data_IF_594563420968
#
_entry.id   IF_594563420968
#
_cell.length_a   1.000
_cell.length_b   1.000
_cell.length_c   1.000
_cell.angle_alpha   90.00
_cell.angle_beta   90.00
_cell.angle_gamma   90.00
#
_symmetry.space_group_name_H-M   'P 1'
#
loop_
_entity.id
_entity.type
_entity.pdbx_description
1 polymer ?
#
# COMPACT_ATOMS: atom_id res chain seq x y z
N UNK A 1 -5.22 -6.98 -3.07
CA UNK A 1 -5.52 -4.97 -3.45
C UNK A 1 -3.88 -4.06 -3.56
N UNK A 2 -3.12 -4.19 -2.26
CA UNK A 2 -1.92 -3.66 -2.20
C UNK A 2 -1.12 -3.89 -3.62
N UNK A 3 -0.88 -4.83 -3.72
CA UNK A 3 0.41 -5.65 -4.90
C UNK A 3 -0.39 -5.48 -6.43
N UNK A 4 -1.94 -5.10 -6.64
CA UNK A 4 -2.17 -4.94 -7.49
C UNK A 4 -2.22 -3.62 -8.09
N UNK A 5 -2.32 -2.26 -6.52
CA UNK A 5 -2.10 -1.32 -7.22
C UNK A 5 -0.32 -1.25 -7.08
N UNK A 6 0.58 -1.55 -6.60
CA UNK A 6 1.52 -1.50 -7.09
C UNK A 6 2.34 -2.31 -8.16
N UNK A 7 1.48 -2.97 -8.97
CA UNK A 7 1.77 -3.48 -9.98
C UNK A 7 1.09 -2.46 -11.27
N UNK A 8 -0.03 -2.16 -11.16
CA UNK A 8 -0.23 -0.82 -11.90
C UNK A 8 0.45 0.23 -12.07
N UNK A 9 1.48 0.41 -10.76
CA UNK A 9 2.14 1.76 -10.67
C UNK A 9 3.67 1.40 -11.82
N UNK A 10 3.91 -0.20 -11.41
CA UNK A 10 4.96 -0.39 -12.33
C UNK A 10 4.76 -0.60 -13.90
N UNK A 11 3.47 -0.48 -14.15
CA UNK A 11 3.40 -0.74 -15.63
C UNK A 11 3.28 0.55 -15.92
N UNK A 12 2.55 1.87 -15.45
CA UNK A 12 2.29 3.00 -15.74
C UNK A 12 3.56 3.67 -15.94
N UNK A 13 5.24 3.24 -15.59
CA UNK A 13 6.18 4.15 -15.46
C UNK A 13 6.17 4.85 -14.54
N UNK A 14 6.59 5.29 -13.33
CA UNK A 14 6.79 6.06 -12.30
C UNK A 14 8.04 6.66 -12.67
N UNK A 15 8.65 8.02 -12.83
CA UNK A 15 9.89 8.24 -12.96
C UNK A 15 10.48 8.77 -11.51
N UNK A 16 11.58 8.50 -10.99
CA UNK A 16 11.61 9.05 -9.49
C UNK A 16 10.98 8.26 -8.56
N UNK A 17 10.64 7.19 -8.58
CA UNK A 17 10.44 6.22 -7.56
C UNK A 17 10.77 5.07 -7.88
N UNK A 18 10.88 4.40 -6.49
CA UNK A 18 11.00 2.82 -6.84
C UNK A 18 9.82 1.62 -6.37
N UNK A 19 9.97 0.79 -7.33
CA UNK A 19 8.63 0.18 -6.89
C UNK A 19 8.60 -1.16 -6.34
N UNK A 20 8.14 -1.36 -4.90
CA UNK A 20 8.35 -2.38 -4.05
C UNK A 20 7.22 -2.95 -3.82
N UNK A 21 6.80 -4.58 -4.45
CA UNK A 21 5.94 -4.96 -3.32
C UNK A 21 6.50 -6.13 -2.38
N UNK A 22 5.85 -6.22 -1.23
CA UNK A 22 5.63 -7.04 -0.24
C UNK A 22 4.62 -8.02 -0.46
N UNK A 23 4.92 -9.42 0.17
CA UNK A 23 3.36 -10.17 0.26
C UNK A 23 3.84 -11.56 1.17
N UNK A 24 3.19 -11.98 2.15
CA UNK A 24 3.21 -13.40 2.74
C UNK A 24 2.78 -14.68 1.55
N UNK A 25 2.80 -14.30 0.41
CA UNK A 25 1.95 -15.09 0.03
C UNK A 25 2.52 -14.99 -1.68
N UNK A 26 3.48 -16.45 -1.65
CA UNK A 26 4.88 -16.30 -2.97
C UNK A 26 3.99 -16.38 -4.07
N UNK A 27 3.05 -17.11 -4.31
CA UNK A 27 2.59 -17.38 -5.36
C UNK A 27 1.74 -16.07 -5.96
N UNK A 28 0.98 -15.26 -5.27
CA UNK A 28 0.73 -13.87 -5.89
C UNK A 28 1.87 -13.06 -6.12
N UNK A 29 3.00 -12.88 -4.73
CA UNK A 29 4.32 -11.84 -5.42
C UNK A 29 5.06 -12.74 -6.81
N UNK A 30 5.39 -13.49 -7.01
CA UNK A 30 5.72 -13.59 -8.60
C UNK A 30 5.09 -13.11 -9.60
N UNK A 31 3.21 -13.33 -9.38
CA UNK A 31 2.67 -12.79 -11.02
C UNK A 31 2.68 -10.85 -10.69
N UNK A 32 3.51 -10.37 -9.50
CA UNK A 32 3.21 -9.16 -9.46
C UNK A 32 4.69 -8.30 -10.20
N UNK A 33 4.14 -7.70 -11.14
CA UNK A 33 5.73 -6.78 -11.55
C UNK A 33 6.33 -5.91 -10.46
N UNK A 34 7.03 -5.84 -10.16
CA UNK A 34 8.13 -4.66 -9.06
C UNK A 34 9.42 -4.19 -10.05
N UNK A 35 9.86 -3.54 -8.96
CA UNK A 35 11.61 -3.05 -9.09
C UNK A 35 12.13 -4.20 -8.03
N UNK A 36 11.45 -4.18 -7.20
CA UNK A 36 12.08 -5.07 -6.10
C UNK A 36 10.70 -6.26 -5.35
N UNK A 37 11.15 -7.21 -4.95
CA UNK A 37 9.89 -8.37 -4.19
C UNK A 37 10.85 -8.84 -3.40
N UNK A 38 9.67 -8.66 -2.14
CA UNK A 38 10.00 -9.47 -0.81
C UNK A 38 8.98 -10.46 -0.44
N UNK A 39 9.28 -10.72 0.11
CA UNK A 39 8.13 -12.31 0.68
C UNK A 39 8.39 -12.14 2.28
N UNK A 40 7.79 -11.63 2.80
CA UNK A 40 7.07 -11.27 4.03
C UNK A 40 7.24 -12.32 4.86
N UNK A 41 7.59 -12.53 5.99
CA UNK A 41 7.74 -13.64 6.94
C UNK A 41 7.54 -15.19 6.60
N UNK A 42 8.82 -15.37 5.83
CA UNK A 42 8.45 -16.99 5.49
C UNK A 42 8.53 -17.72 6.44
N UNK A 43 9.50 -17.92 7.54
CA UNK A 43 8.86 -18.34 8.63
C UNK A 43 7.85 -18.87 9.23
N UNK A 44 7.05 -17.63 9.46
CA UNK A 44 5.84 -17.55 9.94
C UNK A 44 4.55 -18.24 8.75
N UNK A 45 4.58 -17.66 7.50
CA UNK A 45 3.82 -17.97 6.26
C UNK A 45 4.26 -19.15 5.74
N UNK A 46 5.27 -19.32 5.45
CA UNK A 46 5.98 -20.53 4.51
C UNK A 46 5.57 -19.77 3.25
N UNK A 47 5.33 -18.69 2.90
CA UNK A 47 5.15 -18.13 1.40
C UNK A 47 3.17 -18.69 1.10
N UNK A 48 2.49 -19.23 2.69
CA UNK A 48 1.13 -19.28 2.14
C UNK A 48 -0.03 -18.21 2.19
N UNK A 49 0.87 -17.09 2.79
CA UNK A 49 -0.24 -16.20 3.37
C UNK A 49 -0.67 -16.14 4.82
N UNK A 50 -1.67 -15.35 5.22
CA UNK A 50 -1.84 -15.05 6.81
C UNK A 50 -3.14 -15.39 6.32
N UNK A 51 -3.85 -15.78 5.55
CA UNK A 51 -5.29 -16.41 6.12
C UNK A 51 -6.21 -15.75 6.49
N UNK A 52 -5.97 -14.81 6.20
CA UNK A 52 -7.28 -13.51 6.59
C UNK A 52 -6.72 -13.03 8.38
N UNK A 53 -6.05 -13.60 8.85
CA UNK A 53 -5.38 -13.16 10.02
C UNK A 53 -4.23 -12.15 10.12
N UNK A 54 -4.68 -10.37 10.55
CA UNK A 54 -4.05 -9.52 10.67
C UNK A 54 -3.04 -9.72 11.30
N UNK A 55 -3.35 -10.19 12.82
CA UNK A 55 -1.62 -10.99 13.70
C UNK A 55 -0.76 -11.53 13.16
N UNK A 56 -1.07 -12.53 12.15
CA UNK A 56 0.06 -13.23 11.01
C UNK A 56 0.40 -12.07 9.99
N UNK A 57 -0.07 -11.03 9.90
CA UNK A 57 0.19 -10.34 8.46
C UNK A 57 1.41 -9.58 9.54
N UNK A 58 1.09 -8.90 10.63
CA UNK A 58 1.72 -8.08 11.79
C UNK A 58 3.22 -8.56 12.19
N UNK A 59 3.21 -9.96 12.60
CA UNK A 59 4.30 -10.88 12.89
C UNK A 59 4.99 -11.20 11.69
N UNK A 60 4.37 -11.02 10.54
CA UNK A 60 5.47 -11.44 9.15
C UNK A 60 6.25 -10.44 9.40
N UNK A 61 5.56 -9.13 8.98
CA UNK A 61 5.86 -7.85 8.51
C UNK A 61 7.02 -7.73 9.54
N UNK A 62 6.92 -8.01 11.04
CA UNK A 62 8.31 -7.88 12.17
C UNK A 62 9.08 -8.98 11.98
N UNK A 63 8.96 -10.20 11.46
CA UNK A 63 10.67 -11.07 11.30
C UNK A 63 10.66 -10.13 10.05
N UNK A 64 10.56 -9.61 8.89
CA UNK A 64 11.33 -9.24 7.71
C UNK A 64 11.50 -7.66 8.26
N UNK A 65 11.59 -6.88 9.40
CA UNK A 65 11.56 -5.72 9.24
C UNK A 65 13.21 -4.97 9.05
N UNK A 66 14.16 -6.08 9.01
CA UNK A 66 15.24 -5.32 8.80
C UNK A 66 15.52 -5.41 7.24
N UNK A 67 14.78 -6.38 6.57
CA UNK A 67 14.92 -6.16 5.09
C UNK A 67 13.96 -4.69 4.76
N UNK A 68 12.47 -4.53 5.31
CA UNK A 68 12.03 -3.55 4.43
C UNK A 68 12.45 -2.29 5.17
N UNK A 69 13.58 -2.34 6.18
CA UNK A 69 13.70 -0.97 7.11
C UNK A 69 15.47 -0.68 5.66
N UNK A 70 15.75 -1.83 5.05
CA UNK A 70 16.90 -0.95 4.44
C UNK A 70 16.76 -1.25 2.85
N UNK A 71 15.48 -1.48 2.41
CA UNK A 71 14.76 -1.01 1.58
C UNK A 71 14.71 0.28 1.57
N UNK A 72 14.17 0.79 2.77
CA UNK A 72 13.46 1.96 2.84
C UNK A 72 14.37 3.27 3.46
N UNK A 73 15.70 2.91 3.30
CA UNK A 73 16.76 3.48 4.15
C UNK A 73 16.97 4.80 3.50
N UNK A 74 16.92 5.34 2.33
CA UNK A 74 16.82 6.50 1.04
C UNK A 74 15.84 6.82 0.91
N UNK A 75 14.50 6.52 1.32
CA UNK A 75 13.48 7.26 0.62
C UNK A 75 13.23 8.38 1.71
N UNK A 76 12.92 9.52 0.95
CA UNK A 76 12.07 10.82 1.28
C UNK A 76 10.99 10.68 1.77
N UNK A 77 10.53 9.82 0.98
CA UNK A 77 8.75 9.96 1.07
C UNK A 77 8.33 8.96 0.60
N UNK A 78 7.20 7.52 1.29
CA UNK A 78 6.84 6.26 1.44
C UNK A 78 5.54 6.18 1.03
N UNK A 79 5.07 5.39 0.25
CA UNK A 79 3.75 5.27 -0.39
C UNK A 79 3.61 3.76 0.27
N UNK A 80 2.86 3.51 1.29
CA UNK A 80 2.16 2.40 1.70
C UNK A 80 0.93 1.51 1.14
N UNK A 81 1.08 0.63 -0.12
CA UNK A 81 -0.28 1.02 -0.63
C UNK A 81 -0.65 -0.92 0.04
N UNK A 82 -1.97 -0.88 0.41
CA UNK A 82 -2.59 -1.80 0.74
C UNK A 82 -4.20 -2.06 0.60
N UNK A 83 -4.55 -3.21 0.70
CA UNK A 83 -5.85 -3.33 0.92
C UNK A 83 -6.03 -4.00 2.31
N UNK A 84 -6.94 -3.15 2.95
CA UNK A 84 -7.87 -3.43 4.38
C UNK A 84 -8.44 -4.60 4.25
N UNK A 85 -8.68 -5.24 5.75
CA UNK A 85 -9.61 -6.52 5.56
C UNK A 85 -9.51 -7.61 5.56
N UNK A 86 -7.88 -8.49 5.00
CA UNK A 86 -6.93 -8.92 4.91
C UNK A 86 -6.27 -9.11 6.26
N UNK A 87 -5.26 -10.53 6.26
CA UNK A 87 -4.10 -10.70 7.26
C UNK A 87 -2.87 -9.53 7.05
N UNK A 88 -2.50 -9.95 5.48
CA UNK A 88 -1.57 -9.19 5.43
C UNK A 88 -1.37 -7.73 5.24
N UNK A 89 -2.34 -7.23 4.85
CA UNK A 89 -2.43 -5.27 4.43
C UNK A 89 -2.65 -4.91 5.61
N UNK A 90 -3.93 -5.60 6.25
CA UNK A 90 -4.06 -5.08 8.07
C UNK A 90 -3.25 -5.02 8.62
N UNK A 91 -2.36 -6.18 8.74
CA UNK A 91 -1.67 -6.35 9.69
C UNK A 91 0.04 -5.86 9.41
N UNK A 92 0.07 -6.06 8.32
CA UNK A 92 1.61 -5.97 8.23
C UNK A 92 1.89 -4.22 7.82
N UNK A 93 0.82 -3.24 7.13
CA UNK A 93 1.17 -2.08 6.28
C UNK A 93 1.35 -1.18 7.46
N UNK A 94 0.78 -1.41 8.96
CA UNK A 94 0.93 -0.47 9.86
C UNK A 94 3.07 -1.02 10.07
N UNK A 95 2.88 -1.86 10.40
CA UNK A 95 4.48 -1.92 10.97
C UNK A 95 5.38 -1.75 9.67
N UNK A 96 5.26 -1.84 8.47
CA UNK A 96 5.85 -1.47 7.12
C UNK A 96 5.77 0.44 7.25
N UNK A 97 4.80 1.31 7.56
CA UNK A 97 4.61 2.56 7.35
C UNK A 97 5.54 3.16 8.79
N UNK A 98 5.16 2.17 10.31
CA UNK A 98 6.23 3.08 11.17
C UNK A 98 7.58 2.76 11.21
N UNK A 99 8.18 1.74 10.16
CA UNK A 99 9.60 1.23 10.01
C UNK A 99 9.95 2.65 8.96
N UNK A 100 8.87 3.36 7.93
CA UNK A 100 9.07 4.45 7.32
C UNK A 100 8.99 5.90 7.72
N UNK A 101 8.36 6.13 8.85
CA UNK A 101 8.63 6.65 9.06
C UNK A 101 9.82 6.75 10.41
N UNK A 102 10.35 6.04 10.92
CA UNK A 102 11.27 5.82 11.36
C UNK A 102 12.66 6.02 10.87
N UNK A 103 12.78 6.02 9.58
CA UNK A 103 13.97 6.44 8.59
C UNK A 103 14.02 8.03 8.35
N UNK A 104 12.59 8.83 9.06
CA UNK A 104 12.47 10.07 8.50
C UNK A 104 11.34 10.76 7.39
N UNK A 105 10.95 9.28 6.41
CA UNK A 105 10.65 9.58 5.30
C UNK A 105 9.17 10.63 5.92
N UNK A 106 8.40 10.76 4.88
CA UNK A 106 6.68 10.89 4.75
C UNK A 106 6.85 10.01 4.51
N UNK A 107 5.23 9.64 5.46
CA UNK A 107 4.16 8.36 4.75
C UNK A 107 3.25 8.34 4.81
N UNK A 108 2.75 7.94 3.41
CA UNK A 108 1.18 8.38 3.18
C UNK A 108 0.99 7.13 2.91
N UNK A 109 -0.24 6.98 3.41
CA UNK A 109 -1.09 5.55 3.72
C UNK A 109 -2.07 5.37 2.37
N UNK A 110 -2.23 3.96 1.34
CA UNK A 110 -2.94 4.13 0.26
C UNK A 110 -3.74 3.15 0.14
N UNK A 111 -4.92 2.87 1.03
CA UNK A 111 -5.76 1.61 1.14
C UNK A 111 -6.96 1.51 0.96
N UNK A 112 -7.30 0.64 0.10
CA UNK A 112 -9.09 0.39 0.27
C UNK A 112 -9.24 -0.80 1.31
N UNK A 113 -11.01 -0.04 1.18
CA UNK A 113 -11.45 -0.77 2.61
C UNK A 113 -12.83 -2.22 1.64
N UNK A 114 -12.83 -3.08 2.44
CA UNK A 114 -13.41 -4.13 2.03
C UNK A 114 -15.27 -3.71 1.61
N UNK A 115 -15.88 -4.31 0.80
CA UNK A 115 -17.40 -3.82 0.93
C UNK A 115 -17.92 -4.40 1.82
N UNK A 116 -19.58 -3.40 2.33
CA UNK A 116 -20.19 -4.13 3.63
C UNK A 116 -20.69 -5.07 3.55
N UNK A 117 -21.11 -5.99 2.23
CA UNK A 117 -21.26 -6.77 2.74
C UNK A 117 -20.37 -8.00 2.73
N UNK A 118 -18.81 -7.62 3.08
CA UNK A 118 -17.60 -8.78 3.58
C UNK A 118 -17.61 -8.73 4.97
N UNK A 119 -18.69 -7.67 6.08
CA UNK A 119 -19.37 -8.06 7.13
C UNK A 119 -18.20 -8.07 8.02
N UNK A 120 -17.24 -9.57 8.43
CA UNK A 120 -16.34 -9.71 9.45
C UNK A 120 -15.08 -9.09 9.11
N UNK A 121 -14.84 -8.38 7.55
CA UNK A 121 -13.63 -7.82 6.97
C UNK A 121 -13.52 -6.71 7.44
N UNK A 122 -14.77 -6.09 7.39
CA UNK A 122 -14.66 -4.59 7.51
C UNK A 122 -14.42 -4.22 8.99
N UNK A 123 -14.40 -4.94 10.24
CA UNK A 123 -14.17 -4.81 11.37
C UNK A 123 -12.48 -4.69 11.34
N UNK A 124 -11.69 -5.89 10.80
CA UNK A 124 -10.79 -5.54 10.68
C UNK A 124 -9.76 -5.12 9.83
N UNK A 125 -10.76 -4.19 8.88
CA UNK A 125 -10.38 -3.30 7.79
C UNK A 125 -10.02 -1.47 8.97
N UNK A 126 -11.33 -1.81 9.42
CA UNK A 126 -11.26 -0.27 10.54
C UNK A 126 -9.96 -0.23 11.32
N UNK A 127 -9.81 -1.64 12.23
CA UNK A 127 -9.03 -1.67 13.41
C UNK A 127 -7.48 -1.62 12.29
N UNK A 128 -7.52 -2.33 11.56
CA UNK A 128 -5.89 -1.97 10.61
C UNK A 128 -5.79 -0.76 10.00
N UNK A 129 -6.82 0.11 9.45
CA UNK A 129 -6.79 2.19 9.22
C UNK A 129 -6.95 2.27 10.31
N UNK A 130 -7.00 2.39 11.71
CA UNK A 130 -6.88 3.15 12.69
C UNK A 130 -5.77 3.19 13.24
N UNK A 131 -5.06 1.91 13.25
CA UNK A 131 -3.32 1.65 13.25
C UNK A 131 -2.01 2.55 12.37
N UNK A 132 -2.94 2.01 11.24
CA UNK A 132 -1.92 2.47 10.32
C UNK A 132 -2.28 4.29 10.41
N UNK A 133 -3.30 4.92 10.28
CA UNK A 133 -3.26 6.46 10.69
C UNK A 133 -2.46 6.68 11.85
N UNK A 134 -1.74 6.13 13.20
CA UNK A 134 -1.04 6.60 13.97
C UNK A 134 0.23 6.59 13.60
N UNK A 135 0.39 5.80 12.54
CA UNK A 135 2.02 5.42 12.11
C UNK A 135 2.19 6.40 10.94
N UNK A 136 1.12 7.01 10.10
CA UNK A 136 1.08 7.57 8.91
C UNK A 136 1.02 9.09 8.81
N UNK A 137 2.01 10.01 7.80
CA UNK A 137 1.42 11.53 8.12
C UNK A 137 0.11 12.04 7.65
N UNK A 138 -0.45 11.04 6.51
CA UNK A 138 -1.97 11.12 5.69
C UNK A 138 -2.61 9.59 5.31
N UNK A 139 -3.27 9.65 5.20
CA UNK A 139 -3.99 8.04 4.80
C UNK A 139 -5.00 8.32 4.28
N UNK A 140 -5.17 8.29 2.21
CA UNK A 140 -5.97 7.94 1.39
C UNK A 140 -6.77 6.70 1.88
N UNK A 141 -8.10 6.64 1.56
CA UNK A 141 -8.66 5.45 1.54
C UNK A 141 -9.93 5.72 0.35
N UNK A 142 -9.94 4.49 -0.18
CA UNK A 142 -10.77 4.12 -1.30
C UNK A 142 -11.87 3.09 -0.62
N UNK A 143 -12.91 3.87 -0.56
CA UNK A 143 -14.21 2.79 -0.35
C UNK A 143 -14.32 2.02 -1.39
N UNK A 144 -14.23 0.95 -1.79
CA UNK A 144 -14.93 0.06 -2.45
C UNK A 144 -16.43 -0.23 -2.67
N UNK A 145 -17.47 0.29 -1.97
CA UNK A 145 -18.52 0.55 -2.05
C UNK A 145 -18.78 2.03 -2.67
N UNK A 146 -17.93 3.25 -2.92
CA UNK A 146 -18.11 3.94 -3.58
C UNK A 146 -18.03 4.12 -5.16
N UNK A 147 -16.61 2.84 -5.34
CA UNK A 147 -15.98 2.86 -6.56
C UNK A 147 -17.45 1.47 -7.21
N UNK A 148 -18.15 0.90 -6.77
CA UNK A 148 -19.26 0.25 -7.97
C UNK A 148 -20.17 1.15 -7.97
N UNK A 149 -20.80 2.26 -6.96
CA UNK A 149 -21.37 4.13 -7.59
C UNK A 149 -20.72 4.32 -8.47
N UNK A 150 -20.02 4.41 -8.28
CA UNK A 150 -18.84 5.10 -9.84
C UNK A 150 -18.88 4.25 -10.97
N UNK A 151 -18.91 2.87 -11.22
CA UNK A 151 -18.60 2.15 -11.63
C UNK A 151 -19.13 1.63 -12.83
N UNK A 152 -20.73 2.14 -12.08
CA UNK A 152 -22.36 1.62 -12.61
C UNK A 152 -22.41 0.10 -12.33
N UNK A 153 -22.93 0.07 -13.91
CA UNK A 153 -23.14 -1.69 -14.43
C UNK A 153 -21.56 -2.40 -15.23
N UNK A 154 -20.92 -2.08 -14.31
CA UNK A 154 -19.50 -2.84 -14.64
C UNK A 154 -19.34 -3.59 -13.81
N UNK A 155 -18.70 -4.90 -14.50
CA UNK A 155 -18.51 -6.29 -13.81
C UNK A 155 -17.18 -5.87 -12.50
N UNK A 156 -18.03 -6.58 -11.47
CA UNK A 156 -16.81 -6.05 -9.89
C UNK A 156 -15.03 -6.26 -10.16
N UNK A 157 -14.52 -6.84 -10.86
CA UNK A 157 -13.15 -7.16 -11.46
C UNK A 157 -12.58 -6.01 -12.25
N UNK A 158 -13.81 -5.21 -13.54
CA UNK A 158 -13.25 -3.85 -14.16
C UNK A 158 -13.62 -3.03 -13.12
N UNK A 159 -14.58 -2.78 -12.30
CA UNK A 159 -14.73 -1.50 -10.86
C UNK A 159 -13.22 -1.77 -10.35
N UNK A 160 -12.17 -2.58 -9.95
CA UNK A 160 -11.40 -2.80 -8.94
C UNK A 160 -10.43 -2.78 -9.91
N UNK A 161 -10.14 -2.85 -11.28
CA UNK A 161 -9.04 -2.45 -12.25
C UNK A 161 -8.81 -0.43 -12.34
N UNK A 162 -10.56 -0.58 -12.58
CA UNK A 162 -10.74 1.36 -12.43
C UNK A 162 -10.46 1.71 -11.24
N UNK A 163 -10.46 1.26 -10.10
CA UNK A 163 -9.97 1.86 -9.07
C UNK A 163 -8.22 1.92 -8.56
N UNK A 164 -7.78 0.80 -9.35
CA UNK A 164 -6.59 0.73 -8.97
C UNK A 164 -6.03 1.87 -9.96
N UNK A 165 -6.31 1.73 -11.62
CA UNK A 165 -5.86 2.56 -12.26
C UNK A 165 -5.85 4.38 -11.38
N UNK A 166 -6.93 4.79 -11.06
CA UNK A 166 -7.13 5.70 -10.67
C UNK A 166 -5.97 5.94 -9.14
N UNK A 167 -5.74 5.00 -8.31
CA UNK A 167 -5.12 5.26 -7.19
C UNK A 167 -3.35 5.69 -8.01
N UNK A 168 -3.13 4.52 -9.21
CA UNK A 168 -1.99 4.87 -9.51
C UNK A 168 -1.67 6.01 -9.99
N UNK A 169 -2.91 6.37 -11.29
CA UNK A 169 -2.15 7.98 -11.62
C UNK A 169 -2.30 8.81 -11.14
N UNK A 170 -2.84 8.81 -9.56
CA UNK A 170 -2.81 9.86 -8.58
C UNK A 170 -1.18 9.44 -7.76
N UNK A 171 -0.91 8.33 -7.51
CA UNK A 171 0.67 8.61 -6.75
C UNK A 171 1.07 8.76 -7.96
N UNK A 172 1.53 8.32 -9.00
CA UNK A 172 2.11 9.20 -10.48
C UNK A 172 2.08 10.37 -9.71
N UNK A 173 1.24 11.12 -10.51
CA UNK A 173 1.09 12.26 -10.15
C UNK A 173 1.64 13.23 -9.54
N UNK A 174 1.78 12.55 -7.68
CA UNK A 174 2.35 13.26 -6.63
C UNK A 174 3.60 13.08 -6.77
N UNK A 175 4.17 11.90 -6.92
CA UNK A 175 5.63 11.46 -7.17
C UNK A 175 6.51 12.34 -8.40
N UNK A 176 5.86 12.45 -9.76
CA UNK A 176 6.85 13.40 -10.97
C UNK A 176 6.33 14.82 -10.39
N UNK A 177 5.20 15.01 -9.68
CA UNK A 177 5.32 16.67 -9.72
C UNK A 177 6.25 17.18 -8.64
N UNK A 178 7.06 15.80 -7.97
CA UNK A 178 8.12 16.42 -7.10
C UNK A 178 9.40 16.26 -7.19
N UNK A 179 9.16 14.90 -8.00
CA UNK A 179 10.87 14.31 -8.55
C UNK A 179 11.05 15.22 -10.06
N UNK A 180 10.07 15.66 -10.93
CA UNK A 180 10.70 16.66 -12.01
C UNK A 180 10.50 17.78 -12.05
N UNK A 181 11.76 18.33 -11.98
CA UNK A 181 10.98 20.02 -12.08
C UNK A 181 10.24 20.36 -13.47
N UNK A 182 9.30 21.34 -12.55
CA UNK A 182 8.40 22.01 -13.87
C UNK A 182 8.00 23.32 -13.07
N UNK A 183 7.27 23.60 -13.82
CA UNK A 183 6.95 25.20 -13.45
C UNK A 183 6.11 25.75 -12.41
N UNK A 184 5.88 24.59 -11.26
CA UNK A 184 5.71 25.04 -10.09
C UNK A 184 6.96 23.78 -9.01
N UNK A 185 7.38 24.67 -8.64
CA UNK A 185 8.56 24.04 -7.67
C UNK A 185 7.94 24.12 -6.24
N UNK A 186 7.47 21.86 -6.41
CA UNK A 186 7.19 21.55 -5.44
C UNK A 186 8.21 20.33 -4.36
N UNK A 187 8.53 21.36 -3.18
CA UNK A 187 9.51 20.27 -2.68
C UNK A 187 8.53 19.67 -1.35
N UNK A 188 9.49 18.82 -0.64
CA UNK A 188 9.41 17.79 -0.11
C UNK A 188 9.03 17.98 1.46
N UNK A 189 9.44 19.91 1.78
CA UNK A 189 8.81 20.70 2.64
C UNK A 189 7.47 20.94 3.06
N UNK A 190 7.16 21.43 1.44
CA UNK A 190 5.64 22.06 1.75
C UNK A 190 4.82 20.59 1.41
N UNK A 191 5.25 19.26 0.57
CA UNK A 191 3.96 18.63 0.78
C UNK A 191 4.20 17.84 2.34
N UNK A 192 5.46 18.10 3.39
CA UNK A 192 5.14 17.71 4.39
C UNK A 192 4.13 18.88 5.24
N UNK A 193 4.27 19.85 4.69
CA UNK A 193 3.25 21.15 5.27
C UNK A 193 1.87 20.38 5.32
N UNK A 194 1.53 20.37 3.61
CA UNK A 194 -0.11 19.88 3.51
C UNK A 194 -0.34 18.39 3.60
N UNK A 195 0.25 17.34 4.19
CA UNK A 195 0.07 16.20 4.35
C UNK A 195 -0.14 15.75 6.18
#
# INVERSE_FOLDING_TARGET
AGNNMVGWLYNKGVKGAEIIACNTDQQHLNIIDADRKFLLGEGVTRGLGCGGFPEKGAEAAKESLQEVKQSLKESDMVFVCAGMGGGTGTGGAPIVAEVARATGAIVIGTVTMPFKIERARVDKAEFGLERLRDVSDTVIVIDNNRLVNIAGNLPIQQAFAVANELIATMIKGIVETIAVPSLVNLDYADVRAIM
#
